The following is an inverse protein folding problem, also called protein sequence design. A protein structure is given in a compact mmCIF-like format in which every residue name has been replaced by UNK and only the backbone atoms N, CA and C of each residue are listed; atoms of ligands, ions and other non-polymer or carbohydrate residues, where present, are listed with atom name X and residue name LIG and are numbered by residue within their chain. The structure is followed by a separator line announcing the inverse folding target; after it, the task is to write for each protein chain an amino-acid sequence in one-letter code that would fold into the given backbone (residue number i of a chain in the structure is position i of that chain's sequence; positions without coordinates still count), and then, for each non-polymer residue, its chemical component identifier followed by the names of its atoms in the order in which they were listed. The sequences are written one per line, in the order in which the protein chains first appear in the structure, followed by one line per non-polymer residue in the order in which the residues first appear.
data_IF_341286059609
#
_entry.id   IF_341286059609
#
_cell.length_a   1.000
_cell.length_b   1.000
_cell.length_c   1.000
_cell.angle_alpha   90.00
_cell.angle_beta   90.00
_cell.angle_gamma   90.00
#
_symmetry.space_group_name_H-M   'P 1'
#
loop_
_entity.id
_entity.type
_entity.pdbx_description
1 polymer ?
#
# COMPACT_ATOMS: atom_id res chain seq x y z
N UNK A 1 -8.98 -16.12 -3.85
CA UNK A 1 -8.34 -15.49 -3.57
C UNK A 1 -8.63 -14.36 -2.12
N UNK A 2 -7.21 -13.82 -1.79
CA UNK A 2 -7.70 -13.26 -0.44
C UNK A 2 -7.98 -11.94 -0.63
N UNK A 3 -8.32 -10.59 0.08
CA UNK A 3 -8.26 -9.76 0.52
C UNK A 3 -7.34 -9.11 0.97
N UNK A 4 -6.00 -8.05 1.34
CA UNK A 4 -5.18 -7.11 1.64
C UNK A 4 -4.77 -8.12 3.32
N UNK A 5 -3.19 -8.15 2.95
CA UNK A 5 -2.80 -9.00 4.38
C UNK A 5 -1.03 -8.36 4.76
N UNK A 6 -0.77 -7.35 3.60
CA UNK A 6 0.33 -6.29 4.04
C UNK A 6 0.01 -5.74 5.25
N UNK A 7 0.74 -5.32 6.08
CA UNK A 7 1.11 -4.76 7.10
C UNK A 7 0.74 -2.65 7.28
N UNK A 8 -0.60 -2.80 8.06
CA UNK A 8 -1.94 -2.00 8.16
C UNK A 8 -1.83 -1.70 9.20
N UNK A 9 -2.53 -0.36 9.41
CA UNK A 9 -3.61 0.01 10.80
C UNK A 9 -4.80 -0.17 10.77
N UNK A 10 -5.61 -0.35 9.29
CA UNK A 10 -6.90 -0.70 9.67
C UNK A 10 -7.70 -2.03 9.43
N UNK A 11 -8.50 -2.58 9.63
CA UNK A 11 -8.81 -3.77 9.95
C UNK A 11 -9.07 -4.42 8.18
N UNK A 12 -9.66 -3.25 7.24
CA UNK A 12 -9.75 -3.44 5.60
C UNK A 12 -8.42 -4.02 5.17
N UNK A 13 -7.13 -3.78 5.56
CA UNK A 13 -6.25 -3.81 4.42
C UNK A 13 -6.03 -2.67 3.38
N UNK A 14 -6.77 -2.33 3.17
CA UNK A 14 -6.26 -1.46 1.43
C UNK A 14 -5.67 0.37 1.94
N UNK A 15 -4.82 0.16 3.02
CA UNK A 15 -4.37 1.38 3.09
C UNK A 15 -3.14 1.14 4.08
N UNK A 16 -2.04 0.41 3.22
CA UNK A 16 -0.88 -0.43 3.45
C UNK A 16 0.26 0.55 3.56
N UNK A 17 0.98 0.12 4.92
CA UNK A 17 2.23 1.23 5.55
C UNK A 17 3.50 0.08 5.04
N UNK A 18 3.18 -0.83 5.13
CA UNK A 18 4.54 -1.74 4.39
C UNK A 18 3.95 -2.89 3.27
N UNK A 19 4.56 -3.18 2.38
CA UNK A 19 4.02 -4.29 1.27
C UNK A 19 4.76 -5.40 1.72
N UNK A 20 6.04 -5.08 2.10
CA UNK A 20 7.38 -6.52 1.98
C UNK A 20 6.73 -6.79 3.81
N UNK A 21 5.77 -6.36 4.68
CA UNK A 21 5.81 -7.35 5.43
C UNK A 21 4.00 -7.74 5.93
N UNK A 22 4.11 -8.84 6.14
CA UNK A 22 2.72 -9.52 6.80
C UNK A 22 2.37 -8.83 7.67
N UNK A 23 1.07 -8.51 7.64
CA UNK A 23 0.27 -7.95 8.72
C UNK A 23 0.36 -8.96 10.11
N UNK A 24 0.50 -8.51 11.40
CA UNK A 24 0.88 -9.32 12.38
C UNK A 24 -0.34 -10.27 12.78
N UNK A 25 -1.41 -9.48 12.61
CA UNK A 25 -2.92 -10.52 12.73
C UNK A 25 -2.70 -11.34 12.18
N UNK A 26 -2.52 -11.56 11.22
CA UNK A 26 -2.25 -12.96 10.22
C UNK A 26 -1.37 -13.72 10.30
N UNK A 27 -0.12 -13.24 11.13
CA UNK A 27 1.27 -14.08 11.20
C UNK A 27 2.09 -14.01 11.10
N UNK A 28 3.13 -14.31 10.28
CA UNK A 28 4.44 -14.23 10.27
C UNK A 28 4.49 -14.59 8.72
N UNK A 29 5.82 -14.42 7.84
CA UNK A 29 5.82 -14.82 6.73
C UNK A 29 5.86 -16.23 6.17
N UNK A 30 6.62 -16.86 7.31
CA UNK A 30 6.69 -18.83 7.32
C UNK A 30 5.60 -19.63 7.23
N UNK A 31 4.50 -18.57 8.31
CA UNK A 31 2.89 -18.70 8.11
C UNK A 31 2.45 -18.89 7.15
N UNK A 32 2.60 -17.75 6.36
CA UNK A 32 1.89 -17.63 4.93
C UNK A 32 3.18 -18.66 3.92
N UNK A 33 4.19 -18.78 3.92
CA UNK A 33 4.59 -19.79 2.96
C UNK A 33 4.41 -21.38 3.37
N UNK A 34 3.85 -21.48 4.74
CA UNK A 34 3.05 -22.54 5.38
C UNK A 34 1.86 -22.73 4.43
N UNK A 35 1.11 -21.98 4.29
CA UNK A 35 -0.06 -21.87 3.60
C UNK A 35 0.11 -21.79 2.72
N UNK A 36 0.49 -21.39 1.88
CA UNK A 36 0.41 -21.32 0.39
C UNK A 36 1.22 -22.84 0.02
N UNK A 37 2.41 -22.89 0.75
CA UNK A 37 2.97 -24.99 0.28
C UNK A 37 1.87 -25.97 0.48
N UNK A 38 1.03 -25.63 1.31
CA UNK A 38 -0.18 -26.75 2.27
C UNK A 38 -1.67 -26.38 0.76
N UNK A 39 -1.36 -24.96 0.39
CA UNK A 39 -2.13 -24.86 -0.73
C UNK A 39 -1.90 -25.95 -2.40
N UNK A 40 -0.51 -25.67 -2.56
CA UNK A 40 0.01 -25.73 -3.78
C UNK A 40 0.03 -27.45 -3.62
N UNK A 41 0.28 -27.56 -2.03
CA UNK A 41 0.05 -29.71 -2.67
C UNK A 41 -1.04 -30.20 -2.50
N UNK A 42 -2.25 -29.43 -2.92
CA UNK A 42 -3.69 -29.91 -2.96
C UNK A 42 -4.08 -28.98 -4.60
N UNK A 43 -3.21 -28.65 -5.04
CA UNK A 43 -3.50 -28.12 -6.70
C UNK A 43 -4.09 -26.92 -6.26
N UNK A 44 -4.27 -25.97 -4.88
CA UNK A 44 -4.94 -24.62 -4.92
C UNK A 44 -3.91 -23.99 -6.03
N UNK A 45 -4.29 -22.73 -6.51
CA UNK A 45 -3.88 -21.47 -6.38
C UNK A 45 -4.26 -20.38 -5.62
N UNK A 46 -3.07 -19.50 -5.47
CA UNK A 46 -3.23 -18.27 -4.12
C UNK A 46 -3.42 -17.25 -4.69
N UNK A 47 -4.39 -16.21 -4.63
CA UNK A 47 -4.50 -15.20 -5.46
C UNK A 47 -4.63 -13.92 -4.54
N UNK A 48 -3.18 -13.05 -4.30
CA UNK A 48 -3.70 -12.18 -3.44
C UNK A 48 -3.94 -10.79 -3.86
N UNK A 49 -4.94 -9.87 -3.18
CA UNK A 49 -5.05 -8.53 -3.47
C UNK A 49 -4.19 -7.53 -3.80
N UNK A 50 -3.60 -6.81 -4.44
CA UNK A 50 -2.59 -5.62 -4.54
C UNK A 50 -2.52 -4.57 -4.58
N UNK A 51 -2.72 -3.61 -3.53
CA UNK A 51 -3.44 -2.24 -3.52
C UNK A 51 -1.89 -1.69 -3.89
N UNK A 52 -2.02 -1.06 -5.27
CA UNK A 52 -0.74 0.24 -5.87
C UNK A 52 -1.48 0.83 -6.39
N UNK A 53 -2.56 1.60 -5.96
CA UNK A 53 -3.17 2.99 -6.87
C UNK A 53 -3.42 3.74 -5.35
N UNK A 54 -3.32 3.49 -3.79
CA UNK A 54 -2.89 4.45 -2.65
C UNK A 54 -2.11 3.73 -1.38
N UNK A 55 -1.79 4.30 -0.65
CA UNK A 55 -0.94 3.94 0.11
C UNK A 55 -2.09 4.38 1.65
N UNK A 56 -1.86 4.04 2.82
CA UNK A 56 -2.21 4.76 4.67
C UNK A 56 -0.90 6.33 4.15
N UNK A 57 -1.72 7.30 5.30
CA UNK A 57 -0.78 8.24 5.60
C UNK A 57 0.55 7.87 6.30
N UNK A 58 0.05 6.65 7.27
CA UNK A 58 1.86 6.18 7.85
C UNK A 58 2.48 5.51 7.18
N UNK A 59 2.30 5.58 5.63
CA UNK A 59 3.25 4.91 4.82
C UNK A 59 4.44 6.03 4.60
N UNK A 60 5.94 5.35 4.86
CA UNK A 60 7.04 6.05 5.37
C UNK A 60 7.64 6.92 3.63
N UNK A 61 7.49 6.63 2.52
CA UNK A 61 7.23 7.53 1.94
C UNK A 61 6.45 8.39 1.54
N UNK A 62 4.95 8.53 2.00
CA UNK A 62 4.21 9.41 2.19
C UNK A 62 4.45 10.82 3.21
N UNK A 63 4.94 9.67 4.24
CA UNK A 63 5.45 10.81 5.77
C UNK A 63 6.37 11.61 5.25
N UNK A 64 7.67 10.99 4.33
CA UNK A 64 8.65 12.31 3.79
C UNK A 64 8.53 13.12 2.90
N UNK A 65 7.28 12.56 2.42
CA UNK A 65 7.01 13.86 1.17
C UNK A 65 6.31 14.73 1.45
N UNK A 66 5.24 14.61 2.45
CA UNK A 66 4.60 15.55 3.15
C UNK A 66 5.39 15.88 3.79
N UNK A 67 6.40 15.98 4.45
CA UNK A 67 6.96 16.89 5.36
C UNK A 67 8.16 18.13 4.81
N UNK A 68 8.32 17.25 3.33
CA UNK A 68 9.28 18.26 2.78
C UNK A 68 8.95 17.94 1.15
N UNK A 69 9.02 19.31 0.44
CA UNK A 69 8.98 19.36 -0.97
C UNK A 69 10.05 19.37 -1.63
N UNK A 70 10.76 18.77 -1.24
CA UNK A 70 12.34 18.31 -1.52
C UNK A 70 12.91 17.28 -1.19
N UNK A 71 11.96 16.12 -0.27
CA UNK A 71 12.00 15.25 -0.19
C UNK A 71 12.29 14.17 -1.37
N UNK A 72 13.14 13.10 -1.93
CA UNK A 72 12.98 12.23 -2.87
C UNK A 72 11.41 11.54 -3.64
N UNK A 73 11.06 11.24 -2.38
CA UNK A 73 9.92 10.32 -2.12
C UNK A 73 8.33 11.65 -2.66
N UNK A 74 8.50 12.70 -2.71
CA UNK A 74 7.95 13.90 -2.78
C UNK A 74 6.95 13.69 -4.39
N UNK A 75 7.88 13.26 -5.56
CA UNK A 75 7.50 13.05 -6.41
C UNK A 75 6.52 11.72 -6.48
N UNK A 76 6.65 11.00 -5.84
CA UNK A 76 5.88 9.55 -5.33
C UNK A 76 4.20 9.88 -5.77
N UNK A 77 3.76 11.11 -5.10
CA UNK A 77 2.69 11.57 -4.78
C UNK A 77 2.03 12.96 -5.59
N UNK A 78 0.95 13.06 -6.09
CA UNK A 78 0.88 14.33 -6.48
C UNK A 78 0.09 15.40 -5.31
N UNK A 79 0.59 16.20 -4.78
CA UNK A 79 0.23 17.76 -4.16
C UNK A 79 -0.07 18.61 -5.03
N UNK A 80 -1.21 19.28 -4.36
CA UNK A 80 -1.82 20.55 -5.47
C UNK A 80 -3.02 20.91 -4.01
N UNK A 81 -3.08 22.72 -4.05
CA UNK A 81 -3.92 23.05 -3.35
C UNK A 81 -5.57 22.86 -4.12
N UNK A 82 -5.60 22.40 -4.98
CA UNK A 82 -6.76 22.33 -6.26
C UNK A 82 -7.19 21.31 -5.21
N UNK A 83 -6.52 20.33 -4.45
CA UNK A 83 -7.11 18.69 -3.86
C UNK A 83 -7.41 19.05 -2.32
N UNK A 84 -8.81 19.13 -2.28
CA UNK A 84 -9.66 19.06 -1.01
C UNK A 84 -8.65 18.86 0.40
N UNK A 85 -7.70 17.61 -0.20
CA UNK A 85 -6.70 17.67 1.39
C UNK A 85 -5.32 18.19 1.17
N UNK A 86 -4.88 18.76 -0.14
CA UNK A 86 -3.91 19.21 -0.43
C UNK A 86 -2.71 18.23 -1.16
N UNK A 87 -3.42 17.12 -1.32
CA UNK A 87 -2.89 16.10 -2.15
C UNK A 87 -3.94 14.52 -2.79
N UNK A 88 -3.77 14.42 -3.80
CA UNK A 88 -4.66 13.62 -4.77
C UNK A 88 -4.99 12.10 -4.04
N UNK A 89 -6.11 11.61 -3.90
CA UNK A 89 -6.24 10.60 -2.87
C UNK A 89 -7.34 9.46 -3.73
N UNK A 90 -7.26 8.30 -3.03
CA UNK A 90 -8.91 7.37 -3.42
C UNK A 90 -10.01 7.73 -2.99
N UNK A 91 -11.21 8.49 -3.86
CA UNK A 91 -11.85 8.95 -4.17
C UNK A 91 -12.31 9.96 -2.76
N UNK A 92 -11.80 10.57 -2.44
CA UNK A 92 -11.66 11.72 -1.49
C UNK A 92 -11.30 11.40 -0.22
N UNK A 93 -11.03 9.80 0.11
CA UNK A 93 -10.88 9.36 1.35
C UNK A 93 -9.28 9.89 1.55
N UNK A 94 -9.44 11.45 2.91
CA UNK A 94 -8.33 11.76 3.10
C UNK A 94 -7.02 10.73 3.76
N UNK A 95 -7.05 9.38 4.22
CA UNK A 95 -6.66 8.37 5.09
C UNK A 95 -5.69 7.64 4.04
N UNK A 96 -5.81 7.87 2.23
CA UNK A 96 -5.36 6.96 1.19
C UNK A 96 -4.93 8.07 0.23
N UNK A 97 -3.83 8.43 0.63
CA UNK A 97 -2.93 9.10 -0.58
C UNK A 97 -2.63 8.29 -1.68
N UNK A 98 -3.35 9.09 -3.10
CA UNK A 98 -3.06 8.15 -4.09
C UNK A 98 -1.31 8.34 -4.53
N UNK A 99 -0.83 6.86 -5.30
CA UNK A 99 0.27 6.79 -5.45
C UNK A 99 0.73 7.86 -7.00
N UNK A 100 1.19 8.03 -7.27
CA UNK A 100 2.02 8.52 -9.01
C UNK A 100 2.62 7.33 -9.95
N UNK A 101 1.65 7.30 -10.28
CA UNK A 101 2.03 5.37 -11.27
C UNK A 101 2.92 5.66 -12.42
N UNK A 102 2.15 6.98 -12.91
CA UNK A 102 3.70 7.48 -14.33
C UNK A 102 4.87 8.33 -14.10
N UNK A 103 5.39 7.86 -12.55
CA UNK A 103 6.87 7.83 -11.93
C UNK A 103 7.49 6.78 -12.36
N UNK A 104 8.36 6.96 -12.38
CA UNK A 104 9.08 8.42 -13.25
C UNK A 104 8.32 8.02 -14.64
N UNK A 105 8.53 9.81 -15.06
CA UNK A 105 7.46 9.77 -16.16
C UNK A 105 8.47 9.31 -17.47
N UNK A 106 8.07 8.42 -18.15
CA UNK A 106 9.03 7.71 -19.14
C UNK A 106 9.79 7.14 -18.80
N UNK A 107 9.32 5.33 -19.31
CA UNK A 107 9.79 4.28 -19.22
C UNK A 107 9.81 4.38 -21.43
#
# INVERSE_FOLDING_TARGET
MVTPFFKTRSYHGYDTTDYFEVDERFGTKDDLRALITALHARNMRFVLDLVVNHVSLDFPPFVRASASADAPDRAWFRFDPGYRHGYRTFFDVASMPQLELDYPRGA
#
